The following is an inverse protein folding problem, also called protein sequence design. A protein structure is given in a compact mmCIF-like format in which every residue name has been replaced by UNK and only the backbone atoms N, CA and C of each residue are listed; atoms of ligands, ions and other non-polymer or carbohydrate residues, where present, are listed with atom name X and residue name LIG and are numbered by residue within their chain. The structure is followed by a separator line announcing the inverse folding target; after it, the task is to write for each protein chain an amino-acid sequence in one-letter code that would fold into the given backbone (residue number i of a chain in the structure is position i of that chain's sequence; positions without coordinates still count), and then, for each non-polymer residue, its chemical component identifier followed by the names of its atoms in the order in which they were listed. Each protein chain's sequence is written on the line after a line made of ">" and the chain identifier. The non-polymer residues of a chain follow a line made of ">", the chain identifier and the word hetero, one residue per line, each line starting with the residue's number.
data_IF_043579383804
#
_entry.id   IF_043579383804
#
_cell.length_a   1.000
_cell.length_b   1.000
_cell.length_c   1.000
_cell.angle_alpha   90.00
_cell.angle_beta   90.00
_cell.angle_gamma   90.00
#
_symmetry.space_group_name_H-M   'P 1'
#
loop_
_entity.id
_entity.type
_entity.pdbx_description
1 polymer ?
#
# COMPACT_ATOMS: atom_id res chain seq x y z
N UNK A 1 -0.81 6.81 -22.75
CA UNK A 1 -1.13 8.09 -21.80
C UNK A 1 -0.85 7.25 -20.28
N UNK A 2 0.12 7.33 -19.46
CA UNK A 2 0.42 6.98 -18.22
C UNK A 2 -0.77 7.57 -16.99
N UNK A 3 -2.25 6.66 -17.06
CA UNK A 3 -2.61 7.17 -15.50
C UNK A 3 -1.96 7.22 -14.76
N UNK A 4 -2.30 8.04 -13.50
CA UNK A 4 -1.70 7.50 -12.30
C UNK A 4 -2.58 8.12 -11.12
N UNK A 5 -2.83 7.23 -10.25
CA UNK A 5 -3.66 7.85 -9.06
C UNK A 5 -2.66 7.88 -7.63
N UNK A 6 -3.00 8.87 -6.99
CA UNK A 6 -2.73 8.47 -5.65
C UNK A 6 -3.41 8.64 -4.53
N UNK A 7 -3.32 7.73 -3.27
CA UNK A 7 -4.08 7.51 -2.22
C UNK A 7 -3.46 7.88 -0.80
N UNK A 8 -4.28 8.22 0.39
CA UNK A 8 -3.39 8.37 1.03
C UNK A 8 -4.42 6.87 2.40
N UNK A 9 -3.63 5.81 2.70
CA UNK A 9 -4.34 5.02 3.34
C UNK A 9 -3.98 4.90 5.33
N UNK A 10 -4.77 4.80 6.07
CA UNK A 10 -4.09 4.63 7.22
C UNK A 10 -4.95 3.49 7.06
N UNK A 11 -3.60 2.64 7.88
CA UNK A 11 -3.84 0.79 7.87
C UNK A 11 -3.95 0.85 9.71
N UNK A 12 -4.89 0.17 10.27
CA UNK A 12 -4.85 -0.12 11.87
C UNK A 12 -4.72 -1.51 12.32
N UNK A 13 -4.03 -2.09 13.16
CA UNK A 13 -3.48 -2.93 13.69
C UNK A 13 -4.54 -3.41 14.85
N UNK A 14 -5.80 -4.12 14.39
CA UNK A 14 -7.15 -4.49 15.28
C UNK A 14 -6.49 -5.00 16.83
N UNK A 15 -5.36 -5.92 16.63
CA UNK A 15 -5.37 -6.87 17.26
C UNK A 15 -4.23 -6.16 18.59
N UNK A 16 -4.23 -4.45 18.68
CA UNK A 16 -3.53 -3.50 20.12
C UNK A 16 -4.40 -2.59 20.33
N UNK A 17 -4.99 -2.09 21.43
CA UNK A 17 -6.06 -1.17 21.99
C UNK A 17 -4.62 -0.35 22.38
N UNK A 18 -3.83 -0.03 21.84
CA UNK A 18 -2.86 1.11 21.68
C UNK A 18 -2.86 1.52 20.10
N UNK A 19 -2.87 3.03 20.34
CA UNK A 19 -2.68 3.97 19.10
C UNK A 19 -1.39 3.71 18.36
N UNK A 20 -0.73 3.01 18.72
CA UNK A 20 0.58 3.15 18.66
C UNK A 20 0.56 2.24 17.07
N UNK A 21 0.34 1.38 16.67
CA UNK A 21 0.40 0.61 15.51
C UNK A 21 -0.80 1.29 14.41
N UNK A 22 -1.22 2.90 13.85
CA UNK A 22 -1.51 3.11 12.84
C UNK A 22 -0.69 3.51 12.01
N UNK A 23 -0.43 3.19 11.12
CA UNK A 23 0.39 3.31 9.35
C UNK A 23 -0.09 3.91 8.88
N UNK A 24 0.12 5.24 8.32
CA UNK A 24 0.02 5.85 7.04
C UNK A 24 0.69 5.32 6.07
N UNK A 25 -0.12 5.15 4.70
CA UNK A 25 0.82 5.23 3.35
C UNK A 25 0.25 5.98 2.53
N UNK A 26 1.32 6.75 1.66
CA UNK A 26 1.17 6.82 0.12
C UNK A 26 0.79 5.72 -0.06
N UNK A 27 0.03 5.71 -1.29
CA UNK A 27 0.01 4.18 -2.29
C UNK A 27 -0.22 5.19 -3.81
N UNK A 28 0.53 5.19 -4.57
CA UNK A 28 0.65 5.61 -6.12
C UNK A 28 0.15 3.95 -6.81
N UNK A 29 -1.15 3.92 -7.63
CA UNK A 29 -1.22 3.32 -8.83
C UNK A 29 -1.09 4.21 -10.35
N UNK A 30 -0.40 3.10 -10.60
CA UNK A 30 0.11 3.59 -12.08
C UNK A 30 -0.70 2.98 -13.45
N UNK A 31 -0.82 2.86 -14.45
CA UNK A 31 -1.54 2.30 -15.78
C UNK A 31 -0.51 1.98 -16.42
N UNK A 32 0.56 1.41 -16.70
CA UNK A 32 1.34 1.11 -17.99
C UNK A 32 0.64 0.01 -19.44
N UNK A 33 0.09 1.04 -20.45
CA UNK A 33 -0.26 0.00 -22.13
C UNK A 33 0.36 -1.33 -21.91
N UNK A 34 1.51 -1.26 -21.41
CA UNK A 34 2.43 -3.04 -22.24
C UNK A 34 2.54 -3.83 -20.90
N UNK A 35 2.10 -2.85 -19.49
CA UNK A 35 2.53 -3.66 -18.59
C UNK A 35 1.77 -4.10 -17.64
N UNK A 36 -0.22 -3.65 -17.98
CA UNK A 36 -0.96 -3.33 -16.78
C UNK A 36 -1.02 -2.11 -15.85
N UNK A 37 -1.31 -2.76 -14.32
CA UNK A 37 -1.57 -1.87 -13.56
C UNK A 37 -0.63 -1.95 -12.67
N UNK A 38 0.45 -1.54 -12.09
CA UNK A 38 1.42 -1.19 -11.01
C UNK A 38 1.05 -0.20 -9.83
N UNK A 39 1.43 -0.80 -9.00
CA UNK A 39 1.43 -0.11 -7.72
C UNK A 39 2.77 0.03 -6.77
N UNK A 40 2.65 1.18 -6.44
CA UNK A 40 4.30 1.68 -5.59
C UNK A 40 3.56 2.07 -4.10
N UNK A 41 3.94 1.77 -3.04
CA UNK A 41 3.56 2.48 -1.69
C UNK A 41 4.46 3.23 -0.53
N UNK A 42 4.50 4.21 0.10
CA UNK A 42 5.53 4.13 0.79
C UNK A 42 4.74 4.63 2.63
N UNK A 43 5.60 4.20 3.49
CA UNK A 43 5.07 4.49 4.65
C UNK A 43 5.97 5.97 5.61
N UNK A 44 5.59 6.76 5.33
CA UNK A 44 6.10 8.34 5.62
C UNK A 44 6.21 7.74 7.18
N UNK A 45 7.62 8.14 7.95
CA UNK A 45 7.80 8.26 9.21
C UNK A 45 8.52 6.51 9.82
N UNK A 46 8.39 5.60 9.08
CA UNK A 46 8.90 4.13 9.00
C UNK A 46 9.68 3.33 8.20
N UNK A 47 9.98 4.41 7.31
CA UNK A 47 11.11 4.22 6.24
C UNK A 47 10.89 3.06 5.50
N UNK A 48 9.55 2.33 5.16
CA UNK A 48 9.20 1.21 4.57
C UNK A 48 8.43 1.57 3.45
N UNK A 49 9.11 0.72 2.14
CA UNK A 49 8.56 1.26 0.72
C UNK A 49 8.17 -0.23 0.30
N UNK A 50 6.98 -0.14 -0.50
CA UNK A 50 7.01 -1.39 -1.60
C UNK A 50 7.16 -0.88 -2.77
N UNK A 51 8.33 -0.99 -3.82
CA UNK A 51 8.66 -0.85 -4.99
C UNK A 51 7.38 -1.25 -5.57
N UNK A 52 7.55 -0.66 -6.87
CA UNK A 52 6.82 -0.48 -8.21
C UNK A 52 6.15 -2.48 -8.37
N UNK A 53 5.43 -2.98 -7.73
CA UNK A 53 4.81 -4.30 -7.99
C UNK A 53 4.13 -4.41 -9.28
N UNK A 54 3.60 -5.32 -10.04
CA UNK A 54 2.29 -5.78 -10.81
C UNK A 54 1.04 -6.28 -9.91
N UNK A 55 0.14 -5.76 -10.05
CA UNK A 55 -1.08 -5.40 -9.40
C UNK A 55 -1.79 -6.48 -10.80
N UNK A 56 -2.50 -7.40 -9.85
CA UNK A 56 -3.42 -8.66 -10.86
C UNK A 56 -4.90 -8.62 -10.17
N UNK A 57 -5.03 -7.67 -9.04
CA UNK A 57 -6.74 -7.98 -8.30
C UNK A 57 -7.58 -7.20 -9.20
N UNK A 58 -8.96 -7.60 -9.18
CA UNK A 58 -9.65 -6.55 -9.53
C UNK A 58 -9.73 -5.33 -9.04
N UNK A 59 -9.58 -5.67 -7.72
CA UNK A 59 -9.37 -3.98 -6.99
C UNK A 59 -8.10 -3.99 -6.64
N UNK A 60 -7.35 -2.65 -7.03
CA UNK A 60 -6.12 -2.47 -6.78
C UNK A 60 -5.87 -1.81 -6.12
N UNK A 61 -6.44 -1.38 -5.27
CA UNK A 61 -6.50 -0.69 -4.35
C UNK A 61 -6.57 -1.34 -2.69
N UNK A 62 -7.51 -2.04 -3.08
CA UNK A 62 -7.42 -3.31 -2.11
C UNK A 62 -6.15 -4.18 -2.11
N UNK A 63 -5.65 -4.45 -3.41
CA UNK A 63 -4.37 -5.05 -3.40
C UNK A 63 -3.14 -4.84 -2.89
N UNK A 64 -3.06 -3.39 -3.05
CA UNK A 64 -1.99 -2.18 -2.71
C UNK A 64 -1.83 -2.50 -0.70
N UNK A 65 -3.49 -2.26 -0.04
CA UNK A 65 -3.44 -2.34 0.66
C UNK A 65 -3.08 -3.71 1.78
N UNK A 66 -3.81 -5.15 0.89
CA UNK A 66 -2.82 -5.79 1.91
C UNK A 66 -1.75 -6.00 1.49
N UNK A 67 -0.84 -5.79 0.57
CA UNK A 67 0.73 -5.44 0.44
C UNK A 67 0.98 -4.64 1.33
N UNK A 68 0.65 -3.14 1.61
CA UNK A 68 0.96 -2.43 2.87
C UNK A 68 0.51 -2.96 4.44
N UNK A 69 -0.20 -4.10 4.27
CA UNK A 69 -0.58 -4.56 6.07
C UNK A 69 0.39 -6.08 6.15
N UNK A 70 1.09 -6.37 5.08
CA UNK A 70 1.35 -7.36 4.61
C UNK A 70 3.29 -7.13 5.43
N UNK A 71 3.46 -5.60 5.41
CA UNK A 71 4.83 -4.98 5.50
C UNK A 71 4.64 -4.56 7.11
N UNK A 72 4.03 -4.59 7.58
CA UNK A 72 3.65 -3.78 9.10
C UNK A 72 3.91 -5.23 9.50
N UNK A 73 4.87 -5.08 11.27
CA UNK A 73 5.20 -6.01 11.84
C UNK A 73 4.02 -6.66 12.20
N UNK A 74 4.37 -7.84 12.13
CA UNK A 74 3.02 -8.92 13.23
C UNK A 74 3.36 -8.41 14.60
N UNK A 75 2.30 -8.38 15.66
CA UNK A 75 2.33 -8.29 16.85
C UNK A 75 2.64 -9.84 17.25
N UNK A 76 3.83 -9.75 18.11
CA UNK A 76 3.48 -11.15 18.57
C UNK A 76 3.32 -11.51 20.10
#
# INVERSE_FOLDING_TARGET
>A
MTKKTHYLAEIEHKAEKNYKNRWSWDIYIATDEKQGYLGKAFAPGKGIEIPWTKLTGQDLLAEMMGLCESQMPKCS
#
